data_IF_989866216396
#
_entry.id   IF_989866216396
#
_cell.length_a   1.000
_cell.length_b   1.000
_cell.length_c   1.000
_cell.angle_alpha   90.00
_cell.angle_beta   90.00
_cell.angle_gamma   90.00
#
_symmetry.space_group_name_H-M   'P 1'
#
loop_
_entity.id
_entity.type
_entity.pdbx_description
1 polymer ?
2 non-polymer ?
3 water ?
#
# COMPACT_ATOMS: atom_id res chain seq x y z
N UNK A 1 12.15 28.99 3.48
CA UNK A 1 12.16 27.58 2.99
C UNK A 1 12.33 26.61 4.17
N UNK A 2 12.16 25.32 3.92
CA UNK A 2 12.27 24.36 5.01
C UNK A 2 13.21 23.29 4.53
N UNK A 3 13.97 22.68 5.44
CA UNK A 3 14.73 21.46 5.12
C UNK A 3 14.05 20.22 5.73
N UNK A 4 13.77 19.24 4.90
CA UNK A 4 13.29 17.94 5.37
C UNK A 4 14.29 16.86 5.05
N UNK A 5 14.12 15.69 5.67
CA UNK A 5 14.88 14.53 5.25
C UNK A 5 13.92 13.50 4.68
N UNK A 6 14.16 13.06 3.45
CA UNK A 6 13.23 12.09 2.86
C UNK A 6 13.59 10.66 3.27
N UNK A 7 12.80 9.70 2.75
CA UNK A 7 13.05 8.31 3.09
C UNK A 7 14.15 7.62 2.27
N UNK A 8 14.86 8.39 1.46
CA UNK A 8 16.17 7.97 0.96
C UNK A 8 17.31 8.63 1.73
N UNK A 9 16.98 9.24 2.87
CA UNK A 9 17.89 9.98 3.77
C UNK A 9 18.49 11.25 3.12
N UNK A 10 17.80 11.72 2.09
CA UNK A 10 18.19 12.93 1.39
C UNK A 10 17.68 14.18 2.07
N UNK A 11 18.60 15.13 2.21
CA UNK A 11 18.24 16.44 2.73
C UNK A 11 17.69 17.25 1.58
N UNK A 12 16.52 17.83 1.79
CA UNK A 12 15.81 18.47 0.69
C UNK A 12 15.21 19.80 1.14
N UNK A 13 15.55 20.85 0.41
CA UNK A 13 15.01 22.17 0.70
C UNK A 13 13.78 22.39 -0.16
N UNK A 14 12.68 22.71 0.51
CA UNK A 14 11.41 22.95 -0.14
C UNK A 14 10.85 24.31 0.29
N UNK A 15 9.88 24.84 -0.47
CA UNK A 15 9.20 26.09 -0.12
C UNK A 15 8.43 25.99 1.19
N UNK A 16 8.13 27.14 1.79
CA UNK A 16 7.38 27.19 3.04
C UNK A 16 5.98 26.65 2.90
N UNK A 17 5.40 26.94 1.72
CA UNK A 17 4.06 26.49 1.40
C UNK A 17 4.13 25.78 0.05
N UNK A 18 3.37 24.70 -0.03
CA UNK A 18 3.31 23.86 -1.25
C UNK A 18 1.89 23.89 -1.79
N UNK A 19 1.74 24.22 -3.08
CA UNK A 19 0.41 24.32 -3.71
C UNK A 19 0.38 23.66 -5.08
N UNK A 20 1.55 23.31 -5.60
CA UNK A 20 1.64 22.67 -6.92
C UNK A 20 2.51 21.41 -6.91
N UNK A 21 2.15 20.48 -6.03
CA UNK A 21 2.86 19.24 -5.90
C UNK A 21 2.56 18.28 -7.05
N UNK A 22 3.58 17.55 -7.49
CA UNK A 22 3.40 16.50 -8.47
C UNK A 22 3.71 15.20 -7.74
N UNK A 23 2.78 14.28 -7.75
CA UNK A 23 2.92 13.07 -6.97
C UNK A 23 3.06 11.84 -7.85
N UNK A 24 4.30 11.35 -7.98
CA UNK A 24 4.56 10.23 -8.91
C UNK A 24 4.60 8.88 -8.16
N UNK A 25 3.69 8.70 -7.20
CA UNK A 25 3.62 7.41 -6.49
C UNK A 25 2.22 7.31 -5.95
N UNK A 26 1.59 6.16 -6.18
CA UNK A 26 0.23 5.97 -5.77
C UNK A 26 0.03 5.89 -4.25
N UNK A 27 1.00 5.37 -3.52
CA UNK A 27 0.88 5.31 -2.07
C UNK A 27 0.89 6.70 -1.47
N UNK A 28 1.79 7.57 -1.90
CA UNK A 28 1.82 8.95 -1.41
C UNK A 28 0.51 9.63 -1.84
N UNK A 29 0.07 9.36 -3.06
CA UNK A 29 -1.18 9.96 -3.54
C UNK A 29 -2.37 9.64 -2.63
N UNK A 30 -2.47 8.37 -2.23
CA UNK A 30 -3.54 7.94 -1.37
C UNK A 30 -3.45 8.58 0.04
N UNK A 31 -2.23 8.70 0.58
CA UNK A 31 -2.02 9.37 1.87
C UNK A 31 -2.43 10.85 1.75
N UNK A 32 -2.04 11.52 0.66
CA UNK A 32 -2.46 12.92 0.47
C UNK A 32 -3.97 13.09 0.35
N UNK A 33 -4.65 12.16 -0.33
CA UNK A 33 -6.12 12.15 -0.34
C UNK A 33 -6.68 12.08 1.07
N UNK A 34 -6.10 11.20 1.84
CA UNK A 34 -6.51 11.10 3.25
C UNK A 34 -6.08 12.21 4.17
N UNK A 35 -5.18 13.08 3.71
CA UNK A 35 -4.82 14.29 4.48
C UNK A 35 -5.62 15.51 4.01
N UNK A 36 -6.52 15.26 3.08
CA UNK A 36 -7.32 16.38 2.46
C UNK A 36 -6.41 17.42 1.76
N UNK A 37 -5.35 16.92 1.11
CA UNK A 37 -4.32 17.74 0.42
C UNK A 37 -4.46 17.85 -1.11
N UNK A 38 -5.54 17.33 -1.69
CA UNK A 38 -5.57 17.27 -3.15
C UNK A 38 -5.62 18.62 -3.86
N UNK A 39 -6.04 19.67 -3.15
CA UNK A 39 -6.04 21.04 -3.73
C UNK A 39 -4.64 21.61 -3.95
N UNK A 40 -3.65 20.97 -3.32
CA UNK A 40 -2.27 21.37 -3.43
C UNK A 40 -1.50 20.49 -4.44
N UNK A 41 -2.23 19.65 -5.17
CA UNK A 41 -1.59 18.75 -6.16
C UNK A 41 -1.97 19.16 -7.58
N UNK A 42 -0.99 19.21 -8.48
CA UNK A 42 -1.29 19.54 -9.85
C UNK A 42 -0.93 18.48 -10.90
N UNK A 43 -0.27 17.39 -10.49
CA UNK A 43 0.00 16.29 -11.39
C UNK A 43 0.18 14.99 -10.64
N UNK A 44 -0.13 13.88 -11.29
CA UNK A 44 -0.04 12.58 -10.65
C UNK A 44 0.61 11.58 -11.63
N UNK A 45 1.08 10.45 -11.09
CA UNK A 45 1.52 9.34 -11.93
C UNK A 45 0.49 8.96 -13.00
N UNK A 46 1.00 8.68 -14.20
CA UNK A 46 0.10 8.38 -15.36
C UNK A 46 -0.73 7.10 -15.18
N UNK A 47 -0.19 6.16 -14.42
CA UNK A 47 -0.88 4.88 -14.24
C UNK A 47 -1.68 4.82 -12.92
N UNK A 48 -2.18 5.96 -12.47
CA UNK A 48 -2.89 6.00 -11.21
C UNK A 48 -4.15 5.14 -11.16
N UNK A 49 -4.85 5.01 -12.29
CA UNK A 49 -6.11 4.24 -12.32
C UNK A 49 -5.82 2.77 -12.17
N UNK A 50 -4.75 2.30 -12.81
CA UNK A 50 -4.27 0.91 -12.63
C UNK A 50 -3.82 0.63 -11.21
N UNK A 51 -3.01 1.53 -10.64
CA UNK A 51 -2.37 1.32 -9.35
C UNK A 51 -3.34 1.48 -8.16
N UNK A 52 -4.35 2.35 -8.32
CA UNK A 52 -5.35 2.59 -7.27
C UNK A 52 -6.70 1.87 -7.49
N UNK A 53 -6.90 1.37 -8.69
CA UNK A 53 -8.09 0.64 -9.07
C UNK A 53 -9.15 1.55 -9.65
N UNK A 54 -9.98 0.98 -10.52
CA UNK A 54 -11.03 1.75 -11.24
C UNK A 54 -12.05 2.59 -10.46
N UNK A 55 -12.33 2.22 -9.22
CA UNK A 55 -13.29 2.92 -8.37
C UNK A 55 -12.62 4.02 -7.54
N UNK A 56 -11.28 4.09 -7.57
CA UNK A 56 -10.60 5.13 -6.76
C UNK A 56 -11.13 6.58 -7.03
N UNK A 57 -11.41 6.85 -8.29
CA UNK A 57 -11.88 8.14 -8.74
C UNK A 57 -13.21 8.51 -8.08
N UNK A 58 -13.87 7.59 -7.41
CA UNK A 58 -15.05 7.97 -6.65
C UNK A 58 -14.62 8.74 -5.37
N UNK A 59 -13.51 8.30 -4.77
CA UNK A 59 -13.00 8.93 -3.56
C UNK A 59 -12.36 10.26 -3.85
N UNK A 60 -11.77 10.37 -5.03
CA UNK A 60 -10.97 11.55 -5.42
C UNK A 60 -11.29 11.95 -6.85
N UNK A 61 -12.54 12.40 -7.09
CA UNK A 61 -12.96 12.73 -8.45
C UNK A 61 -12.10 13.79 -9.15
N UNK A 62 -11.46 14.63 -8.36
CA UNK A 62 -10.51 15.62 -8.88
C UNK A 62 -9.32 15.00 -9.60
N UNK A 63 -9.03 13.71 -9.37
CA UNK A 63 -7.90 13.09 -10.08
C UNK A 63 -8.16 12.94 -11.59
N UNK A 64 -9.43 12.84 -11.97
CA UNK A 64 -9.86 12.67 -13.37
C UNK A 64 -9.23 13.64 -14.41
N UNK A 65 -9.09 14.90 -14.03
CA UNK A 65 -8.58 15.94 -14.95
C UNK A 65 -7.21 16.47 -14.48
N UNK A 66 -6.46 15.60 -13.83
CA UNK A 66 -5.16 15.92 -13.31
C UNK A 66 -4.13 15.60 -14.40
N UNK A 67 -3.24 16.54 -14.67
CA UNK A 67 -2.09 16.34 -15.56
C UNK A 67 -1.25 15.14 -15.08
N UNK A 68 -0.64 14.42 -16.01
CA UNK A 68 0.14 13.24 -15.69
C UNK A 68 1.51 13.29 -16.34
N UNK A 69 2.45 14.02 -15.73
CA UNK A 69 3.76 14.29 -16.34
C UNK A 69 4.86 13.22 -16.11
N UNK A 70 4.47 12.02 -15.70
CA UNK A 70 5.44 10.98 -15.36
C UNK A 70 4.74 9.79 -14.74
N UNK A 71 5.52 8.79 -14.34
CA UNK A 71 4.92 7.64 -13.64
C UNK A 71 5.87 7.13 -12.55
N UNK A 72 5.82 5.85 -12.20
CA UNK A 72 6.63 5.38 -11.09
C UNK A 72 8.14 5.48 -11.36
N UNK A 73 8.56 5.17 -12.58
CA UNK A 73 9.97 4.99 -12.92
C UNK A 73 10.46 5.80 -14.11
N UNK A 74 9.65 6.76 -14.53
CA UNK A 74 10.06 7.66 -15.61
C UNK A 74 9.37 9.00 -15.40
N UNK A 75 9.84 10.02 -16.09
CA UNK A 75 9.32 11.38 -15.96
C UNK A 75 9.48 12.02 -17.32
N UNK A 76 8.56 12.92 -17.63
CA UNK A 76 8.63 13.73 -18.81
C UNK A 76 8.86 15.19 -18.43
N UNK A 77 10.11 15.62 -18.48
CA UNK A 77 10.50 16.94 -17.94
C UNK A 77 9.81 18.14 -18.61
N UNK A 78 9.70 18.12 -19.93
CA UNK A 78 9.00 19.19 -20.64
C UNK A 78 7.54 19.28 -20.17
N UNK A 79 6.86 18.13 -20.04
CA UNK A 79 5.50 18.14 -19.48
C UNK A 79 5.45 18.64 -18.03
N UNK A 80 6.45 18.22 -17.24
CA UNK A 80 6.51 18.52 -15.81
C UNK A 80 6.65 20.05 -15.59
N UNK A 81 7.65 20.66 -16.20
CA UNK A 81 7.89 22.08 -16.02
C UNK A 81 6.68 22.97 -16.41
N UNK A 82 5.89 22.55 -17.39
CA UNK A 82 4.68 23.30 -17.76
C UNK A 82 3.75 23.50 -16.60
N UNK A 83 3.77 22.57 -15.62
CA UNK A 83 2.89 22.61 -14.45
C UNK A 83 3.42 23.51 -13.35
N UNK A 84 4.63 24.04 -13.55
CA UNK A 84 5.25 24.93 -12.57
C UNK A 84 5.26 24.30 -11.17
N UNK A 85 5.74 23.05 -11.07
CA UNK A 85 5.59 22.37 -9.76
C UNK A 85 6.52 22.95 -8.72
N UNK A 86 6.09 22.93 -7.45
CA UNK A 86 6.95 23.34 -6.37
C UNK A 86 7.67 22.18 -5.64
N UNK A 87 7.20 20.97 -5.82
CA UNK A 87 7.85 19.73 -5.31
C UNK A 87 7.41 18.51 -6.11
N UNK A 88 8.24 17.46 -6.15
CA UNK A 88 7.83 16.19 -6.77
C UNK A 88 8.05 15.07 -5.77
N UNK A 89 6.99 14.32 -5.45
CA UNK A 89 7.15 13.08 -4.67
C UNK A 89 7.46 11.93 -5.61
N UNK A 90 8.48 11.13 -5.29
CA UNK A 90 8.75 9.94 -6.11
C UNK A 90 8.86 8.70 -5.21
N UNK A 91 8.72 7.53 -5.80
CA UNK A 91 8.86 6.31 -5.02
C UNK A 91 10.36 6.06 -4.75
N UNK A 92 10.62 5.34 -3.67
CA UNK A 92 11.97 5.14 -3.21
C UNK A 92 12.89 4.44 -4.21
N UNK A 93 12.32 3.57 -5.05
CA UNK A 93 13.16 2.88 -6.04
C UNK A 93 13.22 3.61 -7.39
N UNK A 94 12.69 4.85 -7.45
CA UNK A 94 12.76 5.63 -8.69
C UNK A 94 14.20 5.64 -9.19
N UNK A 95 14.41 5.34 -10.47
CA UNK A 95 15.82 5.27 -10.90
C UNK A 95 16.56 6.58 -10.63
N UNK A 96 17.84 6.47 -10.31
CA UNK A 96 18.74 7.59 -10.10
C UNK A 96 18.67 8.59 -11.25
N UNK A 97 18.65 8.05 -12.47
CA UNK A 97 18.50 8.83 -13.69
C UNK A 97 17.28 9.76 -13.63
N UNK A 98 16.17 9.25 -13.08
CA UNK A 98 14.90 9.97 -13.03
C UNK A 98 14.98 11.07 -12.01
N UNK A 99 15.52 10.77 -10.83
CA UNK A 99 15.65 11.79 -9.79
C UNK A 99 16.58 12.90 -10.30
N UNK A 100 17.67 12.50 -10.96
CA UNK A 100 18.64 13.47 -11.54
C UNK A 100 17.99 14.43 -12.55
N UNK A 101 17.10 13.90 -13.40
CA UNK A 101 16.44 14.73 -14.41
C UNK A 101 15.63 15.81 -13.72
N UNK A 102 15.02 15.46 -12.59
CA UNK A 102 14.15 16.39 -11.92
C UNK A 102 14.96 17.44 -11.16
N UNK A 103 16.04 16.99 -10.52
CA UNK A 103 16.95 17.85 -9.76
C UNK A 103 17.75 18.75 -10.68
N UNK A 104 18.03 18.29 -11.90
CA UNK A 104 18.76 19.11 -12.88
C UNK A 104 17.97 20.36 -13.36
N UNK A 105 16.64 20.35 -13.24
CA UNK A 105 15.79 21.53 -13.56
C UNK A 105 15.25 22.19 -12.26
N UNK A 106 15.90 21.86 -11.16
CA UNK A 106 15.79 22.56 -9.88
C UNK A 106 14.44 22.40 -9.16
N UNK A 107 13.75 21.31 -9.40
CA UNK A 107 12.52 21.06 -8.67
C UNK A 107 12.93 20.12 -7.54
N UNK A 108 12.58 20.46 -6.30
CA UNK A 108 12.76 19.59 -5.14
C UNK A 108 12.11 18.21 -5.32
N UNK A 109 12.83 17.16 -4.90
CA UNK A 109 12.32 15.79 -4.98
C UNK A 109 12.23 15.17 -3.57
N UNK A 110 11.10 14.61 -3.22
CA UNK A 110 10.93 13.96 -1.94
C UNK A 110 10.62 12.48 -2.18
N UNK A 111 11.52 11.58 -1.75
CA UNK A 111 11.34 10.14 -1.98
C UNK A 111 10.64 9.53 -0.79
N UNK A 112 9.67 8.68 -1.08
CA UNK A 112 8.84 8.03 -0.07
C UNK A 112 8.94 6.54 -0.24
N UNK A 113 9.29 5.89 0.87
CA UNK A 113 9.36 4.42 0.93
C UNK A 113 8.32 3.78 1.84
N UNK A 114 7.81 4.54 2.80
CA UNK A 114 6.99 4.04 3.92
C UNK A 114 7.68 2.91 4.72
N UNK A 115 9.01 2.94 4.74
CA UNK A 115 9.79 1.93 5.48
C UNK A 115 11.06 2.55 6.00
N UNK A 116 11.44 2.17 7.21
CA UNK A 116 12.77 2.50 7.71
C UNK A 116 13.68 1.33 7.33
N UNK A 117 14.11 0.58 8.32
CA UNK A 117 14.93 -0.60 8.11
C UNK A 117 16.34 -0.22 7.72
N UNK A 118 17.03 -1.16 7.08
CA UNK A 118 18.44 -0.98 6.73
C UNK A 118 18.66 0.09 5.66
N UNK A 119 19.56 1.03 5.94
CA UNK A 119 19.86 2.15 5.01
C UNK A 119 20.44 1.71 3.65
N UNK A 120 21.19 0.61 3.65
CA UNK A 120 21.69 0.05 2.41
C UNK A 120 20.60 -0.38 1.45
N UNK A 121 19.40 -0.58 1.99
CA UNK A 121 18.30 -1.16 1.23
C UNK A 121 17.22 -0.14 0.85
N UNK A 122 17.34 1.08 1.33
CA UNK A 122 16.21 2.04 1.17
C UNK A 122 15.76 2.33 -0.28
N UNK A 123 16.69 2.23 -1.23
CA UNK A 123 16.36 2.48 -2.62
C UNK A 123 15.99 1.27 -3.47
N UNK A 124 15.84 0.11 -2.84
CA UNK A 124 15.57 -1.14 -3.55
C UNK A 124 14.07 -1.46 -3.66
N UNK A 125 13.60 -1.89 -4.83
CA UNK A 125 12.17 -2.21 -4.98
C UNK A 125 11.84 -3.34 -3.99
N UNK A 126 12.78 -4.29 -3.92
CA UNK A 126 12.65 -5.56 -3.17
C UNK A 126 13.74 -5.72 -2.12
N UNK A 127 13.50 -5.17 -0.91
CA UNK A 127 14.54 -5.16 0.13
C UNK A 127 14.72 -6.46 0.91
N UNK A 128 15.86 -6.58 1.58
CA UNK A 128 16.11 -7.58 2.60
C UNK A 128 16.16 -6.82 3.93
N UNK A 129 15.23 -7.15 4.82
CA UNK A 129 15.07 -6.42 6.08
C UNK A 129 15.17 -7.40 7.23
N UNK A 130 15.93 -7.01 8.26
CA UNK A 130 16.07 -7.82 9.46
C UNK A 130 14.89 -7.78 10.42
N UNK A 131 14.08 -6.72 10.33
CA UNK A 131 12.89 -6.51 11.16
C UNK A 131 11.79 -5.81 10.33
N UNK A 132 11.16 -6.59 9.45
CA UNK A 132 10.20 -6.00 8.50
C UNK A 132 8.98 -5.36 9.21
N UNK A 133 8.49 -5.97 10.30
CA UNK A 133 7.35 -5.38 11.01
C UNK A 133 7.69 -3.94 11.50
N UNK A 134 8.85 -3.79 12.14
CA UNK A 134 9.23 -2.49 12.71
C UNK A 134 9.56 -1.51 11.56
N UNK A 135 10.15 -2.02 10.49
CA UNK A 135 10.56 -1.19 9.35
C UNK A 135 9.37 -0.52 8.69
N UNK A 136 8.34 -1.34 8.39
CA UNK A 136 7.11 -0.86 7.83
C UNK A 136 6.21 -0.08 8.83
N UNK A 137 6.22 -0.47 10.11
CA UNK A 137 5.44 0.26 11.12
C UNK A 137 6.04 1.66 11.25
N UNK A 138 7.36 1.71 11.44
CA UNK A 138 8.03 2.99 11.66
C UNK A 138 8.06 3.84 10.38
N UNK A 139 8.14 3.16 9.25
CA UNK A 139 8.21 3.81 7.93
C UNK A 139 6.89 4.43 7.56
N UNK A 140 5.80 3.69 7.82
CA UNK A 140 4.46 4.21 7.63
C UNK A 140 4.26 5.49 8.43
N UNK A 141 4.56 5.44 9.72
CA UNK A 141 4.41 6.58 10.62
C UNK A 141 5.25 7.74 10.11
N UNK A 142 6.53 7.47 9.84
CA UNK A 142 7.45 8.47 9.39
C UNK A 142 7.00 9.07 8.04
N UNK A 143 6.59 8.20 7.13
CA UNK A 143 6.16 8.65 5.82
C UNK A 143 4.90 9.48 5.83
N UNK A 144 3.92 9.11 6.64
CA UNK A 144 2.75 9.97 6.75
C UNK A 144 3.15 11.32 7.35
N UNK A 145 3.98 11.28 8.39
CA UNK A 145 4.40 12.52 9.06
C UNK A 145 5.14 13.48 8.10
N UNK A 146 5.99 12.92 7.25
CA UNK A 146 6.73 13.70 6.23
C UNK A 146 5.79 14.27 5.18
N UNK A 147 4.92 13.44 4.62
CA UNK A 147 3.91 13.91 3.66
C UNK A 147 3.05 15.04 4.26
N UNK A 148 2.58 14.80 5.47
CA UNK A 148 1.82 15.80 6.21
C UNK A 148 2.58 17.09 6.48
N UNK A 149 3.87 17.02 6.82
CA UNK A 149 4.76 18.19 6.95
C UNK A 149 4.78 19.01 5.66
N UNK A 150 5.05 18.33 4.56
CA UNK A 150 5.23 18.98 3.27
C UNK A 150 3.97 19.80 2.92
N UNK A 151 2.81 19.21 3.15
CA UNK A 151 1.54 19.81 2.77
C UNK A 151 0.89 20.65 3.91
N UNK A 152 1.59 20.75 5.05
CA UNK A 152 1.12 21.46 6.26
C UNK A 152 -0.24 20.95 6.68
N UNK A 153 -0.35 19.62 6.82
CA UNK A 153 -1.52 18.93 7.38
C UNK A 153 -1.10 18.17 8.64
N UNK A 154 -0.33 18.81 9.51
CA UNK A 154 0.22 18.11 10.70
C UNK A 154 -0.81 17.44 11.60
N UNK A 155 -1.88 18.16 11.95
CA UNK A 155 -2.92 17.58 12.80
C UNK A 155 -3.56 16.34 12.16
N UNK A 156 -3.97 16.45 10.89
CA UNK A 156 -4.66 15.31 10.25
C UNK A 156 -3.69 14.12 10.09
N UNK A 157 -2.42 14.44 9.82
CA UNK A 157 -1.36 13.43 9.75
C UNK A 157 -1.23 12.68 11.06
N UNK A 158 -1.25 13.41 12.17
CA UNK A 158 -1.18 12.78 13.50
C UNK A 158 -2.39 11.88 13.80
N UNK A 159 -3.56 12.31 13.32
CA UNK A 159 -4.81 11.56 13.50
C UNK A 159 -4.80 10.33 12.61
N UNK A 160 -4.26 10.48 11.41
CA UNK A 160 -4.12 9.35 10.49
C UNK A 160 -3.19 8.28 11.03
N UNK A 161 -2.04 8.68 11.57
CA UNK A 161 -1.13 7.74 12.19
C UNK A 161 -1.84 7.00 13.35
N UNK A 162 -2.48 7.75 14.25
CA UNK A 162 -3.21 7.09 15.37
C UNK A 162 -4.30 6.12 14.84
N UNK A 163 -5.03 6.51 13.80
CA UNK A 163 -6.07 5.64 13.24
C UNK A 163 -5.51 4.35 12.62
N UNK A 164 -4.40 4.48 11.89
CA UNK A 164 -3.71 3.30 11.29
C UNK A 164 -3.39 2.20 12.31
N UNK A 165 -2.93 2.56 13.49
CA UNK A 165 -2.46 1.58 14.48
C UNK A 165 -3.46 1.25 15.60
N UNK A 166 -4.67 1.77 15.48
CA UNK A 166 -5.65 1.75 16.54
C UNK A 166 -6.18 0.34 16.87
N UNK A 167 -6.14 -0.57 15.89
CA UNK A 167 -6.70 -1.92 16.08
C UNK A 167 -5.62 -3.00 16.24
N UNK A 168 -4.35 -2.58 16.23
CA UNK A 168 -3.22 -3.52 16.28
C UNK A 168 -3.21 -4.27 17.62
N UNK A 169 -3.55 -3.58 18.72
CA UNK A 169 -3.66 -4.23 20.05
C UNK A 169 -4.75 -5.30 20.12
N UNK A 170 -5.95 -4.95 19.64
CA UNK A 170 -7.08 -5.90 19.52
C UNK A 170 -6.66 -7.20 18.81
N UNK A 171 -6.06 -7.08 17.63
CA UNK A 171 -5.59 -8.27 16.93
C UNK A 171 -4.51 -9.05 17.70
N UNK A 172 -3.56 -8.35 18.31
CA UNK A 172 -2.52 -8.98 19.16
C UNK A 172 -3.13 -9.85 20.27
N UNK A 173 -4.13 -9.26 20.93
CA UNK A 173 -4.81 -9.86 22.09
C UNK A 173 -5.58 -11.10 21.62
N UNK A 174 -6.43 -10.92 20.60
CA UNK A 174 -7.38 -11.95 20.13
C UNK A 174 -6.77 -13.14 19.42
N UNK A 175 -5.59 -12.96 18.81
CA UNK A 175 -4.91 -14.00 18.04
C UNK A 175 -3.56 -14.42 18.59
N UNK A 176 -3.23 -14.00 19.82
CA UNK A 176 -1.93 -14.30 20.44
C UNK A 176 -1.62 -15.76 20.75
N UNK A 177 -2.65 -16.60 20.75
CA UNK A 177 -2.49 -18.04 20.98
C UNK A 177 -2.45 -18.88 19.68
N UNK A 178 -2.37 -18.22 18.53
CA UNK A 178 -2.34 -18.95 17.25
C UNK A 178 -0.93 -19.48 16.98
N UNK A 179 -0.73 -20.77 17.25
CA UNK A 179 0.55 -21.43 16.96
C UNK A 179 0.92 -21.38 15.48
N UNK A 180 2.23 -21.53 15.22
CA UNK A 180 2.71 -21.53 13.85
C UNK A 180 2.12 -22.66 13.02
N UNK A 181 1.74 -23.76 13.66
CA UNK A 181 1.20 -24.91 12.92
C UNK A 181 -0.22 -24.68 12.47
N UNK A 182 -0.95 -23.84 13.22
CA UNK A 182 -2.38 -23.59 12.98
C UNK A 182 -2.62 -22.31 12.14
N UNK A 183 -1.61 -21.44 12.07
CA UNK A 183 -1.63 -20.24 11.20
C UNK A 183 -2.12 -20.57 9.76
N UNK A 184 -3.03 -19.73 9.23
CA UNK A 184 -3.69 -20.02 7.95
C UNK A 184 -2.77 -19.75 6.76
N UNK A 185 -2.54 -20.77 5.96
CA UNK A 185 -1.59 -20.65 4.83
C UNK A 185 -2.28 -19.94 3.62
N UNK A 186 -1.78 -18.75 3.30
CA UNK A 186 -2.49 -17.80 2.42
C UNK A 186 -1.62 -17.44 1.20
N UNK A 187 -2.23 -17.23 0.04
CA UNK A 187 -1.51 -16.85 -1.18
C UNK A 187 -2.13 -15.59 -1.79
N UNK A 188 -1.28 -14.61 -2.15
CA UNK A 188 -1.76 -13.43 -2.82
C UNK A 188 -1.57 -13.57 -4.33
N UNK A 189 -2.68 -13.67 -5.04
CA UNK A 189 -2.63 -13.83 -6.50
C UNK A 189 -2.78 -12.51 -7.23
N UNK A 190 -1.66 -12.00 -7.77
CA UNK A 190 -1.70 -10.83 -8.66
C UNK A 190 -1.73 -11.26 -10.15
N UNK A 191 -2.09 -10.34 -11.08
CA UNK A 191 -2.18 -10.68 -12.50
C UNK A 191 -0.91 -11.33 -12.99
N UNK A 192 -1.06 -12.16 -14.01
CA UNK A 192 0.04 -12.79 -14.74
C UNK A 192 1.00 -13.56 -13.82
N UNK A 193 0.43 -14.39 -12.94
CA UNK A 193 1.20 -15.13 -11.95
C UNK A 193 2.13 -14.30 -11.05
N UNK A 194 1.73 -13.07 -10.77
CA UNK A 194 2.48 -12.19 -9.87
C UNK A 194 2.16 -12.57 -8.42
N UNK A 195 3.16 -12.45 -7.54
CA UNK A 195 2.94 -12.61 -6.08
C UNK A 195 3.99 -11.85 -5.29
N UNK A 196 3.82 -11.81 -3.96
CA UNK A 196 4.73 -11.10 -3.06
C UNK A 196 5.43 -12.08 -2.16
N UNK A 197 6.75 -12.03 -2.07
CA UNK A 197 7.41 -12.82 -1.07
C UNK A 197 7.84 -11.97 0.13
N UNK A 198 9.04 -12.27 0.60
CA UNK A 198 9.67 -11.56 1.71
C UNK A 198 9.91 -10.06 1.48
N UNK A 199 9.97 -9.33 2.60
CA UNK A 199 10.30 -7.89 2.61
C UNK A 199 9.17 -7.02 2.09
N UNK A 200 7.95 -7.55 2.21
CA UNK A 200 6.76 -6.84 1.71
C UNK A 200 5.65 -6.78 2.75
N UNK A 201 4.90 -5.67 2.78
CA UNK A 201 3.78 -5.51 3.74
C UNK A 201 2.74 -6.64 3.63
N UNK A 202 2.59 -7.23 2.43
CA UNK A 202 1.64 -8.32 2.17
C UNK A 202 1.68 -9.38 3.27
N UNK A 203 2.88 -9.88 3.54
CA UNK A 203 3.12 -10.91 4.55
C UNK A 203 2.79 -10.45 5.96
N UNK A 204 3.04 -9.19 6.24
CA UNK A 204 2.75 -8.66 7.58
C UNK A 204 1.27 -8.52 7.85
N UNK A 205 0.50 -8.10 6.84
CA UNK A 205 -0.96 -8.08 6.96
C UNK A 205 -1.49 -9.46 7.38
N UNK A 206 -1.01 -10.49 6.67
CA UNK A 206 -1.38 -11.85 6.93
C UNK A 206 -0.95 -12.28 8.32
N UNK A 207 0.26 -11.94 8.72
CA UNK A 207 0.69 -12.32 10.09
C UNK A 207 -0.22 -11.73 11.15
N UNK A 208 -0.52 -10.43 11.03
CA UNK A 208 -1.26 -9.75 12.06
C UNK A 208 -2.70 -10.31 12.10
N UNK A 209 -3.14 -10.97 11.03
CA UNK A 209 -4.48 -11.57 10.98
C UNK A 209 -4.48 -13.10 11.22
N UNK A 210 -3.37 -13.60 11.78
CA UNK A 210 -3.28 -15.03 12.08
C UNK A 210 -3.06 -15.95 10.88
N UNK A 211 -2.38 -15.41 9.87
CA UNK A 211 -2.12 -16.13 8.64
C UNK A 211 -0.66 -16.05 8.34
N UNK A 212 -0.28 -16.68 7.24
CA UNK A 212 1.08 -16.72 6.79
C UNK A 212 1.13 -16.71 5.26
N UNK A 213 2.00 -15.87 4.70
CA UNK A 213 2.27 -15.86 3.27
C UNK A 213 3.15 -17.03 2.79
N UNK A 214 2.53 -18.04 2.15
CA UNK A 214 3.21 -19.24 1.63
C UNK A 214 4.41 -18.93 0.72
N UNK A 215 4.39 -17.77 0.04
CA UNK A 215 5.44 -17.45 -0.92
C UNK A 215 6.69 -16.91 -0.25
N UNK A 216 6.56 -16.48 1.01
CA UNK A 216 7.58 -15.62 1.59
C UNK A 216 8.86 -16.30 2.05
N UNK A 217 8.86 -17.62 2.21
CA UNK A 217 10.14 -18.26 2.58
C UNK A 217 11.10 -18.50 1.42
N UNK A 218 10.58 -18.47 0.20
CA UNK A 218 11.40 -18.77 -0.99
C UNK A 218 11.42 -17.69 -2.09
N UNK A 219 10.49 -16.74 -2.04
CA UNK A 219 10.40 -15.69 -3.07
C UNK A 219 10.80 -14.38 -2.40
N UNK A 220 11.57 -13.56 -3.11
CA UNK A 220 12.00 -12.25 -2.56
C UNK A 220 11.22 -11.11 -3.24
N UNK A 221 10.37 -10.44 -2.47
CA UNK A 221 9.60 -9.30 -3.01
C UNK A 221 8.57 -9.62 -4.08
N UNK A 222 8.30 -8.64 -4.95
CA UNK A 222 7.34 -8.84 -6.00
C UNK A 222 7.97 -9.56 -7.20
N UNK A 223 7.50 -10.78 -7.46
CA UNK A 223 8.03 -11.63 -8.54
C UNK A 223 6.93 -12.37 -9.28
N UNK A 224 7.19 -12.63 -10.56
CA UNK A 224 6.39 -13.63 -11.25
C UNK A 224 6.90 -15.02 -10.87
N UNK A 225 5.95 -15.90 -10.55
CA UNK A 225 6.22 -17.28 -10.15
C UNK A 225 5.57 -18.22 -11.17
N UNK A 226 5.80 -19.52 -11.04
CA UNK A 226 5.10 -20.50 -11.90
C UNK A 226 3.90 -21.07 -11.19
N UNK A 227 2.89 -21.50 -11.96
CA UNK A 227 1.80 -22.30 -11.40
C UNK A 227 2.35 -23.47 -10.59
N UNK A 228 3.40 -24.11 -11.09
CA UNK A 228 4.03 -25.20 -10.36
C UNK A 228 4.43 -24.85 -8.91
N UNK A 229 4.95 -23.63 -8.69
CA UNK A 229 5.20 -23.17 -7.31
C UNK A 229 3.91 -23.10 -6.51
N UNK A 230 2.85 -22.58 -7.11
CA UNK A 230 1.58 -22.42 -6.36
C UNK A 230 0.96 -23.76 -6.03
N UNK A 231 1.10 -24.70 -6.95
CA UNK A 231 0.65 -26.04 -6.73
C UNK A 231 1.36 -26.62 -5.51
N UNK A 232 2.69 -26.43 -5.41
CA UNK A 232 3.49 -27.01 -4.33
C UNK A 232 3.16 -26.37 -2.99
N UNK A 233 2.96 -25.06 -3.00
CA UNK A 233 2.62 -24.33 -1.80
C UNK A 233 1.26 -24.72 -1.26
N UNK A 234 0.37 -25.00 -2.22
CA UNK A 234 -0.98 -25.45 -1.95
C UNK A 234 -1.66 -24.63 -0.86
N UNK A 235 -1.91 -23.34 -1.14
CA UNK A 235 -2.45 -22.49 -0.05
C UNK A 235 -3.89 -22.84 0.31
N UNK A 236 -4.26 -22.62 1.57
CA UNK A 236 -5.61 -22.87 2.09
C UNK A 236 -6.62 -21.84 1.62
N UNK A 237 -6.11 -20.66 1.27
CA UNK A 237 -6.90 -19.44 1.03
C UNK A 237 -6.13 -18.66 -0.04
N UNK A 238 -6.82 -18.21 -1.07
CA UNK A 238 -6.20 -17.29 -2.03
C UNK A 238 -6.90 -15.96 -1.98
N UNK A 239 -6.08 -14.90 -1.93
CA UNK A 239 -6.57 -13.55 -1.83
C UNK A 239 -6.17 -12.83 -3.10
N UNK A 240 -7.06 -11.93 -3.51
CA UNK A 240 -6.84 -11.00 -4.62
C UNK A 240 -7.11 -9.54 -4.17
N UNK A 241 -6.21 -8.63 -4.52
CA UNK A 241 -6.41 -7.21 -4.30
C UNK A 241 -7.59 -6.66 -5.09
N UNK A 242 -8.32 -5.74 -4.43
CA UNK A 242 -9.53 -5.15 -5.01
C UNK A 242 -9.26 -4.47 -6.35
N UNK A 243 -8.04 -3.96 -6.55
CA UNK A 243 -7.73 -3.21 -7.78
C UNK A 243 -7.62 -4.13 -8.98
N UNK A 244 -7.46 -5.44 -8.73
CA UNK A 244 -7.35 -6.47 -9.78
C UNK A 244 -8.47 -7.51 -9.81
N UNK A 245 -9.74 -7.06 -9.94
CA UNK A 245 -10.87 -7.99 -9.72
C UNK A 245 -10.98 -9.12 -10.79
N UNK A 246 -10.48 -8.90 -12.00
CA UNK A 246 -10.56 -9.94 -13.06
C UNK A 246 -9.85 -11.23 -12.67
N UNK A 247 -8.91 -11.13 -11.73
CA UNK A 247 -8.08 -12.27 -11.33
C UNK A 247 -8.93 -13.36 -10.65
N UNK A 248 -9.97 -12.96 -9.93
CA UNK A 248 -10.83 -13.95 -9.26
C UNK A 248 -11.52 -14.90 -10.27
N UNK A 249 -12.34 -14.36 -11.21
CA UNK A 249 -12.95 -15.30 -12.16
C UNK A 249 -11.88 -16.04 -12.96
N UNK A 250 -10.74 -15.40 -13.24
CA UNK A 250 -9.68 -16.04 -14.02
C UNK A 250 -9.12 -17.31 -13.34
N UNK A 251 -8.90 -17.24 -12.03
CA UNK A 251 -8.40 -18.38 -11.25
C UNK A 251 -9.45 -19.50 -11.19
N UNK A 252 -10.69 -19.11 -10.90
CA UNK A 252 -11.87 -19.98 -10.78
C UNK A 252 -12.22 -20.72 -12.08
N UNK A 253 -11.75 -20.20 -13.21
CA UNK A 253 -12.10 -20.81 -14.50
C UNK A 253 -10.92 -21.51 -15.16
N UNK A 254 -9.79 -21.47 -14.48
CA UNK A 254 -8.57 -22.07 -14.96
C UNK A 254 -8.44 -23.45 -14.33
N UNK A 255 -8.57 -24.47 -15.17
CA UNK A 255 -8.61 -25.86 -14.71
C UNK A 255 -7.29 -26.28 -14.02
N UNK A 256 -6.22 -25.61 -14.40
CA UNK A 256 -4.89 -25.91 -13.84
C UNK A 256 -4.76 -25.59 -12.36
N UNK A 257 -5.62 -24.70 -11.86
CA UNK A 257 -5.70 -24.32 -10.42
C UNK A 257 -6.70 -25.12 -9.59
N UNK A 258 -7.51 -25.97 -10.25
CA UNK A 258 -8.64 -26.67 -9.64
C UNK A 258 -8.35 -27.59 -8.44
N UNK A 259 -7.11 -28.08 -8.34
CA UNK A 259 -6.76 -29.01 -7.26
C UNK A 259 -6.09 -28.35 -6.05
N UNK A 260 -5.79 -27.07 -6.17
CA UNK A 260 -5.27 -26.29 -5.03
C UNK A 260 -6.33 -26.30 -3.94
N UNK A 261 -5.90 -26.50 -2.69
CA UNK A 261 -6.78 -26.56 -1.54
C UNK A 261 -7.79 -25.41 -1.52
N UNK A 262 -7.32 -24.19 -1.77
CA UNK A 262 -8.20 -23.03 -1.74
C UNK A 262 -9.31 -23.06 -2.78
N UNK A 263 -9.03 -23.67 -3.94
CA UNK A 263 -10.06 -23.85 -4.98
C UNK A 263 -11.11 -24.89 -4.56
N UNK A 264 -10.65 -26.08 -4.14
CA UNK A 264 -11.56 -27.15 -3.62
C UNK A 264 -12.48 -26.67 -2.49
N UNK A 265 -11.93 -25.81 -1.62
CA UNK A 265 -12.63 -25.33 -0.42
C UNK A 265 -13.42 -24.02 -0.64
N UNK A 266 -13.33 -23.49 -1.86
CA UNK A 266 -14.00 -22.26 -2.27
C UNK A 266 -13.58 -21.07 -1.40
N UNK A 267 -12.27 -20.97 -1.20
CA UNK A 267 -11.70 -19.86 -0.47
C UNK A 267 -10.79 -19.04 -1.39
N UNK A 268 -11.38 -18.55 -2.48
CA UNK A 268 -10.73 -17.51 -3.30
C UNK A 268 -11.57 -16.24 -3.13
N UNK A 269 -10.96 -15.25 -2.48
CA UNK A 269 -11.65 -14.03 -2.05
C UNK A 269 -11.05 -12.73 -2.56
N UNK A 270 -11.90 -11.90 -3.20
CA UNK A 270 -11.51 -10.54 -3.57
C UNK A 270 -11.48 -9.76 -2.29
N UNK A 271 -10.40 -9.04 -2.03
CA UNK A 271 -10.27 -8.29 -0.77
C UNK A 271 -10.94 -6.92 -0.89
N UNK A 272 -11.45 -6.37 0.23
CA UNK A 272 -12.14 -5.07 0.12
C UNK A 272 -11.19 -3.96 -0.38
N UNK A 273 -11.79 -2.90 -0.91
CA UNK A 273 -11.03 -1.71 -1.34
C UNK A 273 -9.98 -1.22 -0.34
N UNK A 274 -10.35 -1.21 0.95
CA UNK A 274 -9.50 -0.66 1.98
C UNK A 274 -8.44 -1.67 2.43
N UNK A 275 -8.62 -2.93 2.07
CA UNK A 275 -7.84 -4.01 2.69
C UNK A 275 -6.66 -4.38 1.81
N UNK A 276 -5.79 -3.40 1.63
CA UNK A 276 -4.70 -3.45 0.64
C UNK A 276 -3.46 -4.25 1.13
N UNK A 277 -3.41 -5.51 0.69
CA UNK A 277 -2.30 -6.41 1.00
C UNK A 277 -1.18 -6.17 -0.01
N UNK A 278 -0.75 -4.93 0.01
CA UNK A 278 0.18 -4.38 -0.93
C UNK A 278 1.60 -4.60 -0.45
N UNK A 279 2.50 -4.38 -1.37
CA UNK A 279 3.93 -4.41 -1.06
C UNK A 279 4.30 -3.36 -0.03
N UNK A 280 3.58 -2.23 -0.10
CA UNK A 280 3.71 -1.13 0.85
C UNK A 280 2.52 -1.00 1.80
N UNK A 281 2.84 -0.58 3.06
CA UNK A 281 1.78 -0.38 4.05
C UNK A 281 0.92 0.90 3.80
N UNK A 282 -0.39 0.81 4.04
CA UNK A 282 -1.27 1.97 3.87
C UNK A 282 -2.13 2.02 5.12
N UNK A 283 -2.48 3.25 5.59
CA UNK A 283 -3.09 3.33 6.90
C UNK A 283 -4.43 2.58 7.00
N UNK A 284 -5.22 2.63 5.95
CA UNK A 284 -6.49 1.92 5.94
C UNK A 284 -6.32 0.42 5.88
N UNK A 285 -5.17 -0.04 5.38
CA UNK A 285 -4.87 -1.47 5.27
C UNK A 285 -4.67 -2.00 6.66
N UNK A 286 -3.95 -1.24 7.49
CA UNK A 286 -3.73 -1.62 8.91
C UNK A 286 -5.03 -1.53 9.71
N UNK A 287 -5.64 -0.35 9.69
CA UNK A 287 -6.78 -0.05 10.55
C UNK A 287 -7.98 -0.94 10.24
N UNK A 288 -8.29 -1.10 8.97
CA UNK A 288 -9.51 -1.78 8.54
C UNK A 288 -9.24 -3.13 7.86
N UNK A 289 -8.24 -3.18 6.99
CA UNK A 289 -7.96 -4.42 6.27
C UNK A 289 -7.54 -5.59 7.14
N UNK A 290 -6.65 -5.33 8.08
CA UNK A 290 -6.19 -6.36 8.99
C UNK A 290 -7.34 -6.94 9.84
N UNK A 291 -8.23 -6.05 10.28
CA UNK A 291 -9.46 -6.50 11.01
C UNK A 291 -10.37 -7.33 10.07
N UNK A 292 -10.55 -6.89 8.81
CA UNK A 292 -11.34 -7.65 7.83
C UNK A 292 -10.83 -9.08 7.66
N UNK A 293 -9.52 -9.20 7.45
CA UNK A 293 -8.89 -10.50 7.30
C UNK A 293 -9.00 -11.35 8.59
N UNK A 294 -8.75 -10.74 9.74
CA UNK A 294 -8.90 -11.48 11.02
C UNK A 294 -10.31 -12.00 11.18
N UNK A 295 -11.29 -11.17 10.86
CA UNK A 295 -12.71 -11.53 11.00
C UNK A 295 -13.10 -12.62 9.99
N UNK A 296 -12.47 -12.62 8.83
CA UNK A 296 -12.78 -13.59 7.79
C UNK A 296 -12.24 -14.97 8.15
N UNK A 297 -11.07 -14.98 8.78
CA UNK A 297 -10.36 -16.20 9.08
C UNK A 297 -10.75 -16.79 10.44
N UNK A 298 -11.12 -15.90 11.38
CA UNK A 298 -11.50 -16.25 12.78
C UNK A 298 -12.82 -15.57 13.17
N UNK A 299 -13.93 -15.91 12.51
CA UNK A 299 -15.10 -15.01 12.76
C UNK A 299 -15.64 -15.09 14.18
N UNK A 300 -15.46 -16.25 14.78
CA UNK A 300 -15.96 -16.53 16.12
C UNK A 300 -15.16 -15.82 17.19
N UNK A 301 -14.01 -15.25 16.81
CA UNK A 301 -13.21 -14.42 17.73
C UNK A 301 -13.55 -12.92 17.71
N UNK A 302 -14.32 -12.49 16.69
CA UNK A 302 -14.55 -11.06 16.44
C UNK A 302 -16.00 -10.67 16.22
N UNK A 303 -16.94 -11.43 16.78
CA UNK A 303 -18.37 -11.16 16.56
C UNK A 303 -18.79 -9.81 17.15
N UNK A 304 -18.08 -9.36 18.16
CA UNK A 304 -18.37 -8.08 18.80
C UNK A 304 -17.80 -6.88 18.04
N UNK A 305 -16.96 -7.14 17.06
CA UNK A 305 -16.27 -6.08 16.34
C UNK A 305 -17.17 -5.64 15.19
N UNK A 306 -17.64 -4.40 15.27
CA UNK A 306 -18.55 -3.83 14.26
C UNK A 306 -17.69 -3.19 13.18
N UNK A 307 -17.24 -4.03 12.23
CA UNK A 307 -16.34 -3.60 11.16
C UNK A 307 -17.06 -2.59 10.27
N UNK A 308 -18.32 -2.85 9.92
CA UNK A 308 -19.09 -1.90 9.12
C UNK A 308 -18.99 -0.49 9.68
N UNK A 309 -19.10 -0.38 11.01
CA UNK A 309 -19.05 0.92 11.69
C UNK A 309 -17.63 1.50 11.69
N UNK A 310 -16.64 0.63 11.87
CA UNK A 310 -15.26 1.07 11.84
C UNK A 310 -14.91 1.59 10.43
N UNK A 311 -15.31 0.87 9.40
CA UNK A 311 -15.07 1.32 8.01
C UNK A 311 -15.71 2.67 7.74
N UNK A 312 -16.97 2.81 8.15
CA UNK A 312 -17.73 4.06 7.97
C UNK A 312 -17.10 5.24 8.67
N UNK A 313 -16.74 5.06 9.95
CA UNK A 313 -16.14 6.14 10.74
C UNK A 313 -14.84 6.60 10.06
N UNK A 314 -13.98 5.66 9.68
CA UNK A 314 -12.74 5.93 8.92
C UNK A 314 -12.96 6.66 7.58
N UNK A 315 -13.86 6.14 6.76
CA UNK A 315 -14.09 6.74 5.45
C UNK A 315 -14.66 8.16 5.59
N UNK A 316 -15.64 8.35 6.45
CA UNK A 316 -16.15 9.72 6.65
C UNK A 316 -15.08 10.71 7.09
N UNK A 317 -14.11 10.28 7.91
CA UNK A 317 -13.04 11.17 8.39
C UNK A 317 -11.94 11.47 7.37
N UNK A 318 -11.43 10.42 6.74
CA UNK A 318 -10.25 10.55 5.90
C UNK A 318 -10.61 10.60 4.40
N UNK A 319 -11.74 10.02 4.01
CA UNK A 319 -12.18 10.14 2.58
C UNK A 319 -13.36 11.06 2.34
N UNK A 320 -13.95 11.58 3.43
CA UNK A 320 -15.05 12.58 3.42
C UNK A 320 -16.26 12.05 2.67
N UNK A 321 -16.36 10.71 2.66
CA UNK A 321 -17.41 9.98 2.02
C UNK A 321 -17.66 8.61 2.65
N UNK A 322 -18.80 8.03 2.31
CA UNK A 322 -19.13 6.66 2.71
C UNK A 322 -18.32 5.63 1.93
N UNK A 323 -18.16 4.45 2.54
CA UNK A 323 -17.64 3.25 1.89
C UNK A 323 -18.74 2.65 1.02
N UNK A 324 -18.39 2.37 -0.22
CA UNK A 324 -19.29 1.76 -1.18
C UNK A 324 -18.72 0.41 -1.62
N UNK A 325 -19.37 -0.68 -1.17
CA UNK A 325 -19.01 -2.04 -1.51
C UNK A 325 -19.07 -2.24 -3.01
N UNK A 326 -18.14 -3.02 -3.53
CA UNK A 326 -18.17 -3.43 -4.93
C UNK A 326 -18.56 -4.91 -5.07
X LIG B 1 2.63 -2.09 -4.46
X LIG B 1 4.24 -1.43 -5.26
X LIG B 1 1.34 -1.16 -5.35
X LIG B 1 1.84 -3.78 -4.33
X LIG B 1 2.65 -1.45 -2.80
#
# INVERSE_FOLDING_TARGET
DRIITDQLDRKVTIPDHINRAVVLQHQTLNIAVQLDATKQIVGVLSNWKKQLGKNYVRLAPELENMAMPGDLNSVNIESLLALKPDVVFVTNYAPSEMIKQISDVNIPVVAISLRTGEVGEKGKLNPTLTDEDKAYNDGLKQGIELIAEVFEKKQQGDELVKAAFANRKLLADRLGDVSADKRVRTYMANPDLGTYGSGKYTGLMMEHAGAYNVAAATIKGFKQVSLENVLEWNPAVILVQDRYPDVVPQILNDQGWANIQALKDKKVFLMPEYAKAWGYPMPEALALGEVWLAKALYPQRFQDVDLDKMVNDYYQKFYRTSYKPD
WO4 W O1 O2 O3 O4
#
